data_IF_778805504266
#
_entry.id   IF_778805504266
#
_cell.length_a   1.000
_cell.length_b   1.000
_cell.length_c   1.000
_cell.angle_alpha   90.00
_cell.angle_beta   90.00
_cell.angle_gamma   90.00
#
_symmetry.space_group_name_H-M   'P 1'
#
loop_
_entity.id
_entity.type
_entity.pdbx_description
1 polymer ?
#
# COMPACT_ATOMS: atom_id res chain seq x y z
N UNK A 1 1.91 -8.24 -21.45
CA UNK A 1 1.89 -7.48 -20.24
C UNK A 1 1.46 -6.20 -20.86
N UNK A 2 0.76 -5.45 -19.81
CA UNK A 2 0.56 -4.11 -19.86
C UNK A 2 2.16 -3.17 -19.24
N UNK A 3 2.10 -2.18 -20.11
CA UNK A 3 2.86 -0.90 -19.33
C UNK A 3 2.22 0.26 -18.95
N UNK A 4 3.42 0.79 -17.82
CA UNK A 4 2.68 2.01 -16.96
C UNK A 4 3.32 2.83 -18.10
N UNK A 5 2.72 4.42 -17.96
CA UNK A 5 3.57 5.48 -19.44
C UNK A 5 4.94 5.13 -19.03
N UNK A 6 5.08 4.98 -17.74
CA UNK A 6 6.72 5.42 -17.21
C UNK A 6 7.65 4.25 -17.93
N UNK A 7 7.65 3.13 -18.29
CA UNK A 7 7.78 1.65 -18.67
C UNK A 7 9.27 2.05 -19.69
N UNK A 8 8.82 3.47 -21.20
CA UNK A 8 10.03 3.30 -22.13
C UNK A 8 11.21 4.07 -21.49
N UNK A 9 10.91 5.33 -20.61
CA UNK A 9 12.15 6.41 -20.42
C UNK A 9 12.34 5.28 -18.64
N UNK A 10 12.35 4.67 -17.69
CA UNK A 10 12.14 3.69 -16.81
C UNK A 10 13.48 2.90 -17.57
N UNK A 11 13.08 2.15 -18.68
CA UNK A 11 13.84 1.49 -19.85
C UNK A 11 15.22 1.94 -19.77
N UNK A 12 15.25 3.33 -20.27
CA UNK A 12 16.61 3.92 -20.58
C UNK A 12 17.21 4.28 -19.59
N UNK A 13 16.82 4.54 -18.04
CA UNK A 13 17.41 4.52 -17.06
C UNK A 13 17.86 3.04 -16.21
N UNK A 14 17.77 1.88 -17.05
CA UNK A 14 18.53 0.55 -16.60
C UNK A 14 17.88 -0.23 -15.60
N UNK A 15 16.57 0.04 -15.60
CA UNK A 15 15.66 -0.48 -14.87
C UNK A 15 15.57 -1.57 -15.31
N UNK A 16 15.65 -2.95 -14.66
CA UNK A 16 15.48 -4.37 -14.51
C UNK A 16 14.17 -4.61 -14.44
N UNK A 17 13.09 -5.30 -15.58
CA UNK A 17 11.90 -5.48 -15.28
C UNK A 17 11.39 -7.04 -15.42
N UNK A 18 10.22 -6.87 -14.49
CA UNK A 18 9.58 -8.18 -13.92
C UNK A 18 8.36 -8.48 -14.47
N UNK A 19 7.30 -9.53 -14.99
CA UNK A 19 5.57 -9.39 -14.82
C UNK A 19 5.75 -9.37 -12.76
N UNK A 20 4.57 -8.28 -13.05
CA UNK A 20 3.94 -7.65 -11.51
C UNK A 20 2.56 -7.34 -11.97
N UNK A 21 1.62 -8.60 -11.51
CA UNK A 21 0.13 -8.08 -12.03
C UNK A 21 -0.60 -7.73 -13.44
N UNK A 22 0.43 -8.20 -13.76
CA UNK A 22 0.15 -8.34 -15.41
C UNK A 22 1.04 -7.05 -15.87
N UNK A 23 1.33 -6.03 -15.20
CA UNK A 23 2.31 -5.24 -15.69
C UNK A 23 3.93 -5.38 -16.06
N UNK A 24 4.86 -5.10 -16.97
CA UNK A 24 5.86 -4.94 -16.88
C UNK A 24 6.46 -3.56 -16.02
N UNK A 25 7.13 -4.20 -14.66
CA UNK A 25 7.15 -3.28 -13.83
C UNK A 25 8.82 -3.60 -13.33
N UNK A 26 10.03 -2.61 -13.07
CA UNK A 26 11.09 -2.26 -12.88
C UNK A 26 10.97 -2.94 -11.22
N UNK A 27 12.29 -4.42 -11.09
CA UNK A 27 12.11 -5.03 -10.07
C UNK A 27 13.19 -3.81 -9.29
N UNK A 28 14.10 -3.48 -9.90
CA UNK A 28 15.25 -2.63 -9.63
C UNK A 28 16.23 -2.02 -10.11
N UNK A 29 16.76 -0.80 -10.10
CA UNK A 29 18.00 -0.12 -11.06
C UNK A 29 19.50 -0.54 -10.48
N UNK A 30 19.81 0.32 -9.77
CA UNK A 30 21.26 0.47 -8.80
C UNK A 30 21.11 -1.01 -7.72
N UNK A 31 20.25 -1.36 -7.74
CA UNK A 31 19.82 -2.76 -6.63
C UNK A 31 18.86 -2.54 -4.93
N UNK A 32 18.86 -3.02 -4.85
CA UNK A 32 17.54 -3.12 -3.83
C UNK A 32 17.57 -2.29 -2.29
N UNK A 33 19.21 -3.05 -1.52
CA UNK A 33 19.75 -2.43 -1.48
C UNK A 33 20.10 -1.34 -0.59
N UNK A 34 20.61 -0.95 -2.16
CA UNK A 34 21.20 1.20 -2.49
C UNK A 34 19.84 1.99 -2.47
N UNK A 35 18.66 1.13 -3.20
CA UNK A 35 17.16 1.91 -3.18
C UNK A 35 16.58 1.89 -2.44
N UNK A 36 16.89 1.13 -1.21
CA UNK A 36 15.70 0.91 0.06
C UNK A 36 16.77 2.00 1.00
N UNK A 37 17.95 2.10 1.20
CA UNK A 37 19.05 3.04 1.70
C UNK A 37 18.40 4.44 1.36
N UNK A 38 18.19 4.60 0.32
CA UNK A 38 18.40 5.60 -0.64
C UNK A 38 16.88 6.43 0.54
N UNK A 39 16.17 5.62 0.06
CA UNK A 39 14.30 6.05 0.66
C UNK A 39 14.69 6.36 2.15
N UNK A 40 15.37 5.58 3.00
CA UNK A 40 15.65 5.38 4.33
C UNK A 40 16.17 6.72 4.67
N UNK A 41 17.56 7.33 4.00
CA UNK A 41 18.26 8.19 4.28
C UNK A 41 18.29 9.19 3.74
N UNK A 42 17.48 9.54 2.58
CA UNK A 42 17.24 10.50 1.56
C UNK A 42 15.83 10.79 0.90
N UNK A 43 16.29 10.24 -0.39
CA UNK A 43 14.84 10.12 -1.42
C UNK A 43 14.73 9.04 -2.55
N UNK A 44 13.67 8.09 -2.58
CA UNK A 44 13.64 7.73 -3.99
C UNK A 44 12.32 7.87 -4.44
N UNK A 45 12.40 7.51 -6.04
CA UNK A 45 11.22 7.98 -7.06
C UNK A 45 10.61 6.34 -7.31
N UNK A 46 9.51 6.54 -7.14
CA UNK A 46 9.37 5.06 -7.63
C UNK A 46 7.54 5.41 -8.82
N UNK A 47 7.68 4.45 -9.94
CA UNK A 47 6.63 4.43 -10.27
C UNK A 47 5.37 3.37 -9.83
N UNK A 48 4.11 3.75 -9.46
CA UNK A 48 3.24 3.01 -9.08
C UNK A 48 1.69 3.25 -9.87
N UNK A 49 2.05 3.67 -11.03
CA UNK A 49 0.80 3.64 -12.23
C UNK A 49 0.15 2.20 -12.55
N UNK A 50 0.89 1.34 -11.72
CA UNK A 50 0.31 -0.03 -11.97
C UNK A 50 -1.23 -0.36 -11.03
N UNK A 51 -1.09 0.60 -10.05
CA UNK A 51 -2.47 0.97 -8.73
C UNK A 51 -3.12 1.30 -10.37
N UNK A 52 -4.97 1.12 -9.07
CA UNK A 52 -6.03 1.19 -10.31
C UNK A 52 -6.75 2.44 -9.42
N UNK A 53 -7.38 3.05 -10.25
CA UNK A 53 -7.95 4.19 -9.68
C UNK A 53 -9.22 4.35 -10.32
N UNK A 54 -10.76 4.36 -9.23
CA UNK A 54 -11.81 4.46 -9.15
C UNK A 54 -12.67 5.88 -8.80
N UNK A 55 -13.62 6.28 -9.94
CA UNK A 55 -14.40 7.69 -9.27
C UNK A 55 -15.61 6.84 -8.98
N UNK A 56 -15.62 7.85 -7.79
CA UNK A 56 -17.56 7.40 -7.65
C UNK A 56 -17.85 8.99 -7.45
N UNK A 57 -18.98 9.10 -7.87
CA UNK A 57 -19.51 10.42 -7.88
C UNK A 57 -21.21 10.18 -7.85
N UNK A 58 -21.28 11.44 -7.29
CA UNK A 58 -23.37 11.91 -7.13
C UNK A 58 -23.73 11.79 -5.65
N UNK A 59 -24.71 12.32 -5.79
CA UNK A 59 -25.56 12.42 -4.39
C UNK A 59 -25.37 11.65 -3.58
N UNK A 60 -25.88 10.15 -3.80
CA UNK A 60 -25.51 9.17 -3.11
C UNK A 60 -24.02 8.40 -2.66
N UNK A 61 -23.11 9.44 -3.21
CA UNK A 61 -21.28 8.74 -3.40
C UNK A 61 -20.85 8.82 -1.51
N UNK A 62 -21.40 9.51 -0.79
CA UNK A 62 -21.18 9.59 0.22
C UNK A 62 -21.50 8.10 0.99
N UNK A 63 -23.06 7.49 0.65
CA UNK A 63 -23.42 6.69 1.30
C UNK A 63 -23.20 5.23 0.82
N UNK A 64 -22.93 5.15 -0.56
CA UNK A 64 -21.93 3.86 -1.59
C UNK A 64 -21.25 3.80 -0.39
N UNK A 65 -19.92 4.94 -0.04
CA UNK A 65 -18.71 4.44 0.19
C UNK A 65 -18.63 4.09 1.85
N UNK A 66 -19.44 4.44 2.22
CA UNK A 66 -19.97 4.04 3.89
C UNK A 66 -20.39 2.47 3.94
N UNK A 67 -21.25 2.67 2.75
CA UNK A 67 -21.30 0.73 2.77
C UNK A 67 -20.44 -0.13 2.77
N UNK A 68 -19.70 0.78 1.44
CA UNK A 68 -18.70 -0.08 0.51
C UNK A 68 -17.61 -0.39 1.71
N UNK A 69 -16.86 0.00 2.15
CA UNK A 69 -15.62 0.12 3.35
C UNK A 69 -15.24 0.67 4.54
N UNK A 70 -14.40 -0.38 5.66
CA UNK A 70 -15.39 -0.28 7.19
C UNK A 70 -14.34 0.56 7.73
N UNK A 71 -14.03 1.68 7.14
CA UNK A 71 -13.80 3.30 8.09
C UNK A 71 -14.78 3.95 8.28
N UNK A 72 -14.98 5.05 9.07
CA UNK A 72 -16.00 6.17 8.81
C UNK A 72 -16.00 7.00 7.84
N UNK A 73 -16.44 7.68 7.47
CA UNK A 73 -16.06 8.56 5.77
C UNK A 73 -17.41 10.02 6.48
N UNK A 74 -17.92 9.70 7.44
CA UNK A 74 -19.15 10.71 7.29
C UNK A 74 -18.55 12.17 8.33
N UNK A 75 -17.34 12.00 8.42
CA UNK A 75 -16.36 13.67 9.11
C UNK A 75 -15.04 13.34 8.05
N UNK A 76 -15.10 12.90 6.83
CA UNK A 76 -13.99 13.01 5.96
C UNK A 76 -14.56 13.93 4.99
N UNK A 77 -13.08 15.40 5.18
CA UNK A 77 -13.43 16.62 4.73
C UNK A 77 -12.40 16.53 3.07
N UNK A 78 -13.28 17.24 1.98
CA UNK A 78 -12.64 17.40 0.89
C UNK A 78 -10.90 17.92 0.95
N UNK A 79 -10.22 16.76 0.36
CA UNK A 79 -8.65 17.80 0.62
C UNK A 79 -8.14 16.60 1.59
N UNK A 80 -9.01 15.27 2.10
CA UNK A 80 -8.32 14.21 2.90
C UNK A 80 -8.42 12.70 2.71
N UNK A 81 -7.68 11.81 2.80
CA UNK A 81 -7.78 10.46 2.45
C UNK A 81 -7.76 9.76 3.81
N UNK A 82 -8.37 8.93 3.51
CA UNK A 82 -8.82 7.65 4.51
C UNK A 82 -8.65 6.60 4.03
N UNK A 83 -7.61 5.47 4.34
CA UNK A 83 -7.29 3.87 4.14
C UNK A 83 -8.52 3.06 5.09
N UNK A 84 -8.67 2.68 4.17
CA UNK A 84 -9.94 1.45 4.39
C UNK A 84 -9.75 -0.15 3.97
N UNK A 85 -10.79 -0.72 4.54
CA UNK A 85 -10.39 -2.12 3.63
C UNK A 85 -11.56 -2.13 3.05
N UNK A 86 -12.37 -3.11 2.11
CA UNK A 86 -13.54 -3.54 1.72
C UNK A 86 -13.53 -4.97 1.49
N UNK A 87 -14.72 -5.19 2.23
CA UNK A 87 -15.04 -6.95 2.60
C UNK A 87 -16.47 -7.51 1.60
N UNK A 88 -16.07 -8.85 1.69
CA UNK A 88 -17.37 -9.22 1.48
C UNK A 88 -18.16 -9.58 2.18
N UNK A 89 -19.61 -10.26 2.03
CA UNK A 89 -20.66 -10.34 2.78
C UNK A 89 -19.94 -11.60 3.93
N UNK A 90 -19.30 -12.31 3.84
CA UNK A 90 -18.52 -13.38 4.58
C UNK A 90 -17.35 -12.82 5.54
N UNK A 91 -17.18 -11.33 5.71
CA UNK A 91 -16.10 -10.26 6.20
C UNK A 91 -14.55 -10.76 5.80
N UNK A 92 -14.27 -11.66 4.59
CA UNK A 92 -12.87 -11.52 4.25
C UNK A 92 -12.49 -10.19 3.40
N UNK A 93 -11.87 -9.98 2.59
CA UNK A 93 -11.17 -8.57 2.20
C UNK A 93 -10.68 -8.59 1.03
N UNK A 94 -12.12 -7.84 0.27
CA UNK A 94 -11.66 -8.06 -1.25
C UNK A 94 -10.26 -7.31 -1.37
N UNK A 95 -10.88 -5.84 -0.93
CA UNK A 95 -9.17 -5.29 -0.98
C UNK A 95 -8.96 -4.02 0.41
N UNK A 96 -8.05 -3.69 0.11
CA UNK A 96 -7.42 -2.72 1.03
C UNK A 96 -7.29 -1.09 0.04
N UNK A 97 -7.72 -0.24 0.46
CA UNK A 97 -7.60 0.59 -0.14
C UNK A 97 -7.82 2.26 0.12
N UNK A 98 -6.83 2.98 -0.66
CA UNK A 98 -7.19 4.65 -0.16
C UNK A 98 -8.29 5.46 -0.58
N UNK A 99 -9.12 6.20 -0.30
CA UNK A 99 -10.05 6.75 -0.19
C UNK A 99 -9.99 8.29 -0.08
N UNK A 100 -10.27 9.22 -1.56
CA UNK A 100 -9.58 10.12 -1.08
C UNK A 100 -11.21 11.11 -1.47
N UNK A 101 -11.10 11.98 -0.11
CA UNK A 101 -12.75 12.91 -0.92
C UNK A 101 -12.60 14.46 -1.56
N UNK A 102 -12.76 14.32 -2.77
CA UNK A 102 -12.42 15.79 -3.75
C UNK A 102 -13.57 16.36 -3.12
N UNK A 103 -14.69 16.37 -3.42
CA UNK A 103 -15.78 17.08 -2.66
C UNK A 103 -17.14 15.65 -1.85
N UNK A 104 -18.01 16.58 -1.29
CA UNK A 104 -19.37 15.61 -0.43
C UNK A 104 -20.11 14.78 -1.68
N UNK A 105 -19.81 15.05 -3.00
CA UNK A 105 -20.35 13.60 -4.18
C UNK A 105 -19.52 13.35 -4.85
N UNK A 106 -17.69 13.57 -4.67
CA UNK A 106 -17.06 12.72 -5.33
C UNK A 106 -16.16 12.37 -4.76
N UNK A 107 -15.02 11.47 -5.13
CA UNK A 107 -14.39 10.12 -4.16
C UNK A 107 -13.41 10.01 -5.49
N UNK A 108 -12.37 9.39 -5.01
CA UNK A 108 -11.36 8.67 -5.71
C UNK A 108 -10.98 7.80 -4.68
N UNK A 109 -10.48 6.62 -5.58
CA UNK A 109 -10.20 5.33 -5.03
C UNK A 109 -9.38 4.72 -5.43
N UNK A 110 -7.79 4.55 -4.65
CA UNK A 110 -6.96 3.85 -5.21
C UNK A 110 -7.11 2.36 -4.87
N UNK A 111 -6.88 1.32 -5.70
CA UNK A 111 -6.75 0.35 -5.39
C UNK A 111 -5.64 -0.39 -6.02
N UNK A 112 -5.54 -2.06 -5.03
CA UNK A 112 -4.18 -2.66 -5.47
C UNK A 112 -4.29 -3.01 -7.04
N UNK A 113 -3.34 -3.16 -7.52
CA UNK A 113 -2.82 -3.50 -9.27
C UNK A 113 -3.88 -4.88 -9.63
N UNK A 114 -3.17 -5.84 -8.74
CA UNK A 114 -4.23 -7.37 -9.41
C UNK A 114 -5.42 -7.35 -8.67
N UNK A 115 -6.05 -6.35 -8.62
CA UNK A 115 -7.64 -6.26 -7.92
C UNK A 115 -8.70 -5.18 -8.96
N UNK A 116 -8.15 -4.47 -9.57
CA UNK A 116 -9.01 -3.09 -10.86
C UNK A 116 -10.12 -3.78 -10.74
N UNK A 117 -10.38 -5.21 -11.84
CA UNK A 117 -11.19 -5.70 -12.65
C UNK A 117 -12.08 -6.14 -11.32
N UNK A 118 -11.70 -6.91 -9.67
CA UNK A 118 -12.30 -7.22 -9.11
C UNK A 118 -13.23 -6.54 -7.89
N UNK A 119 -12.66 -5.35 -7.73
CA UNK A 119 -13.04 -3.89 -7.12
C UNK A 119 -13.92 -3.58 -7.95
N UNK A 120 -13.51 -3.17 -8.84
CA UNK A 120 -14.77 -2.18 -10.01
C UNK A 120 -15.73 -2.94 -10.03
N UNK A 121 -15.71 -4.52 -10.36
CA UNK A 121 -17.27 -5.01 -10.35
C UNK A 121 -17.72 -5.15 -8.85
N UNK A 122 -17.09 -5.39 -7.86
CA UNK A 122 -17.66 -5.28 -6.56
C UNK A 122 -18.52 -3.45 -6.42
N UNK A 123 -17.34 -3.00 -6.33
CA UNK A 123 -17.93 -1.67 -6.20
C UNK A 123 -19.37 -1.28 -6.99
N UNK A 124 -18.98 -1.66 -8.44
CA UNK A 124 -20.39 -0.80 -9.42
C UNK A 124 -21.66 -2.04 -8.99
N UNK A 125 -21.35 -3.26 -8.35
CA UNK A 125 -22.80 -4.30 -7.88
C UNK A 125 -23.52 -4.10 -6.87
N UNK A 126 -22.32 -2.93 -5.87
CA UNK A 126 -22.91 -2.81 -4.53
C UNK A 126 -23.60 -0.79 -4.86
N UNK A 127 -23.06 0.17 -5.35
CA UNK A 127 -23.67 0.95 -5.57
C UNK A 127 -25.04 1.48 -5.00
N UNK A 128 -25.30 2.67 -4.35
CA UNK A 128 -26.52 3.23 -3.97
C UNK A 128 -26.94 4.14 -5.05
N UNK A 129 -28.48 4.03 -4.62
CA UNK A 129 -29.11 5.49 -5.60
C UNK A 129 -28.48 6.67 -6.09
N UNK A 130 -28.09 7.22 -7.28
CA UNK A 130 -27.65 8.37 -7.06
C UNK A 130 -25.80 8.63 -7.35
N UNK A 131 -25.42 7.58 -7.19
CA UNK A 131 -23.72 7.41 -7.17
C UNK A 131 -23.65 6.56 -8.66
N UNK A 132 -22.28 6.94 -9.10
CA UNK A 132 -21.96 6.38 -10.88
C UNK A 132 -20.20 5.81 -10.20
N UNK A 133 -19.86 4.74 -10.57
CA UNK A 133 -18.70 4.22 -10.66
C UNK A 133 -18.02 4.31 -11.98
N UNK A 134 -16.94 4.96 -12.12
CA UNK A 134 -16.24 4.98 -13.02
C UNK A 134 -14.22 4.89 -12.94
N UNK A 135 -14.22 3.18 -13.65
CA UNK A 135 -12.70 3.17 -13.62
C UNK A 135 -11.76 4.11 -14.71
N UNK A 136 -10.73 4.88 -14.02
CA UNK A 136 -10.01 5.82 -14.85
C UNK A 136 -8.62 5.21 -14.74
N UNK A 137 -8.08 4.22 -14.37
CA UNK A 137 -6.81 3.73 -14.06
C UNK A 137 -5.86 4.13 -15.20
N UNK A 138 -6.29 3.63 -16.66
CA UNK A 138 -5.95 3.86 -18.01
C UNK A 138 -5.76 5.12 -18.04
N UNK A 139 -6.56 6.14 -17.50
CA UNK A 139 -5.83 7.73 -17.92
C UNK A 139 -4.89 8.17 -16.81
N UNK A 140 -4.54 7.38 -15.71
CA UNK A 140 -4.06 7.87 -14.41
C UNK A 140 -2.56 7.14 -14.38
N UNK A 141 -1.68 8.24 -14.10
CA UNK A 141 -0.39 7.93 -14.17
C UNK A 141 0.34 8.78 -12.70
N UNK A 142 1.18 7.75 -11.90
CA UNK A 142 1.06 8.14 -10.41
C UNK A 142 2.06 7.61 -10.48
N UNK A 143 3.42 8.51 -9.69
CA UNK A 143 4.80 8.25 -8.71
C UNK A 143 4.65 8.90 -7.60
N UNK A 144 5.47 7.85 -6.92
CA UNK A 144 6.04 8.15 -5.49
C UNK A 144 7.11 8.70 -5.11
N UNK A 145 7.18 9.81 -4.66
CA UNK A 145 8.87 10.15 -3.83
C UNK A 145 8.65 9.83 -2.36
N UNK A 146 9.25 9.43 -1.91
CA UNK A 146 9.47 8.60 -0.72
C UNK A 146 10.69 9.04 -0.06
N UNK A 147 11.23 9.33 1.84
CA UNK A 147 12.10 9.52 1.88
C UNK A 147 11.90 10.65 2.78
N UNK A 148 13.40 10.99 3.60
CA UNK A 148 13.18 12.24 4.49
C UNK A 148 13.29 13.54 3.82
N UNK A 149 13.89 13.19 2.11
CA UNK A 149 14.13 14.95 1.52
C UNK A 149 13.02 14.80 0.83
N UNK A 150 11.97 13.85 0.71
CA UNK A 150 10.86 14.28 -0.02
C UNK A 150 10.27 15.54 -0.13
N UNK A 151 9.99 15.84 0.93
CA UNK A 151 9.49 17.68 0.98
C UNK A 151 10.49 18.35 0.84
N UNK A 152 11.40 18.38 0.12
CA UNK A 152 12.38 19.11 -0.43
C UNK A 152 12.57 19.26 -1.72
N UNK A 153 12.42 17.73 -2.43
CA UNK A 153 12.04 17.52 -3.69
C UNK A 153 10.34 18.53 -4.11
N UNK A 154 9.92 18.06 -3.41
CA UNK A 154 8.25 18.92 -3.77
C UNK A 154 8.58 20.24 -3.72
N UNK A 155 9.08 20.92 -2.90
CA UNK A 155 9.16 22.36 -2.34
C UNK A 155 10.22 22.84 -4.05
N UNK A 156 11.02 22.00 -4.75
CA UNK A 156 10.90 22.86 -5.45
C UNK A 156 10.05 23.01 -7.54
N UNK A 157 9.25 21.91 -7.01
CA UNK A 157 8.22 21.77 -7.72
C UNK A 157 6.66 22.83 -7.83
N UNK A 158 6.44 22.32 -6.66
CA UNK A 158 5.41 22.89 -5.84
C UNK A 158 5.60 24.27 -5.08
N UNK A 159 4.26 25.24 -4.96
CA UNK A 159 3.98 26.10 -4.19
C UNK A 159 4.04 25.62 -2.71
N UNK A 160 4.60 26.42 -1.78
CA UNK A 160 4.37 25.77 -0.11
C UNK A 160 2.49 25.75 0.01
N UNK A 161 2.17 26.79 -0.35
CA UNK A 161 0.66 27.03 -0.05
C UNK A 161 0.27 25.38 -1.01
N UNK A 162 0.74 24.83 -2.09
CA UNK A 162 -0.41 24.00 -2.15
C UNK A 162 -0.13 22.06 -1.86
N UNK A 163 1.41 22.62 -0.95
CA UNK A 163 2.05 21.05 -0.51
C UNK A 163 0.99 21.02 0.93
N UNK A 164 0.47 19.64 0.88
CA UNK A 164 -0.36 19.16 2.31
C UNK A 164 0.24 19.12 3.86
N UNK A 165 0.03 19.89 4.50
CA UNK A 165 0.51 19.67 5.72
C UNK A 165 0.72 18.13 6.41
N UNK A 166 -0.18 17.79 6.51
CA UNK A 166 -0.73 16.67 7.26
C UNK A 166 -0.81 15.35 5.85
N UNK A 167 -0.23 14.17 7.01
CA UNK A 167 -0.48 12.98 6.40
C UNK A 167 -1.52 12.76 6.04
N UNK A 168 -1.90 11.34 5.00
CA UNK A 168 -3.44 11.30 4.77
C UNK A 168 -4.68 12.70 3.81
N UNK A 169 -3.68 13.64 3.50
CA UNK A 169 -4.37 14.82 3.07
C UNK A 169 -3.62 15.04 1.52
N UNK A 170 -4.38 15.80 0.52
CA UNK A 170 -4.03 15.88 -0.81
C UNK A 170 -4.37 17.59 -0.97
N UNK A 171 -3.91 18.11 -2.02
CA UNK A 171 -4.38 19.33 -2.74
C UNK A 171 -4.38 18.53 -4.94
N UNK A 172 -5.22 19.55 -4.69
CA UNK A 172 -5.52 19.67 -6.52
C UNK A 172 -4.59 20.99 -7.23
N UNK A 173 -3.30 20.70 -8.30
CA UNK A 173 -2.86 21.79 -8.48
C UNK A 173 -3.03 22.28 -10.17
N UNK A 174 -3.40 23.33 -10.23
CA UNK A 174 -3.40 23.69 -11.50
C UNK A 174 -2.24 24.23 -12.11
N UNK A 175 -1.97 24.07 -13.00
CA UNK A 175 -0.73 24.99 -14.54
C UNK A 175 0.58 24.52 -13.93
N UNK A 176 0.73 23.62 -13.62
CA UNK A 176 2.12 22.48 -13.81
C UNK A 176 2.05 21.88 -14.86
N UNK A 177 1.19 21.29 -14.98
CA UNK A 177 1.33 20.41 -16.32
C UNK A 177 -0.21 20.97 -17.07
N UNK A 178 -0.73 19.92 -18.45
CA UNK A 178 -1.76 20.79 -19.64
C UNK A 178 -3.00 20.32 -18.33
N UNK A 179 -3.05 19.16 -17.63
CA UNK A 179 -3.98 18.83 -16.35
C UNK A 179 -3.95 19.38 -15.23
N UNK A 180 -4.81 19.16 -14.82
CA UNK A 180 -4.78 19.19 -12.81
C UNK A 180 -4.04 18.56 -12.40
N UNK A 181 -3.23 17.98 -11.92
CA UNK A 181 -2.14 17.48 -10.36
C UNK A 181 -3.06 16.99 -9.11
N UNK A 182 -3.11 15.99 -8.94
CA UNK A 182 -3.14 15.29 -7.59
C UNK A 182 -1.93 15.17 -6.78
N UNK A 183 -1.42 16.12 -5.53
CA UNK A 183 -0.29 15.79 -4.70
C UNK A 183 -0.71 15.58 -3.48
N UNK A 184 -0.95 14.31 -3.05
CA UNK A 184 -1.03 13.63 -1.94
C UNK A 184 -0.14 13.57 -0.75
N UNK A 185 0.02 13.33 0.30
CA UNK A 185 0.82 13.08 1.12
C UNK A 185 0.61 11.71 1.79
N UNK A 186 0.85 10.95 0.79
CA UNK A 186 0.70 9.42 1.04
C UNK A 186 1.97 8.61 1.04
N UNK A 187 1.60 7.38 1.12
CA UNK A 187 2.87 6.80 0.58
C UNK A 187 2.86 5.13 1.41
N UNK A 188 3.81 3.81 1.53
CA UNK A 188 3.86 2.27 0.99
C UNK A 188 5.41 2.31 2.07
N UNK A 189 6.23 3.32 2.49
CA UNK A 189 7.67 2.77 2.46
C UNK A 189 7.82 3.08 4.24
N UNK A 190 7.02 3.84 5.10
CA UNK A 190 6.71 4.01 6.19
C UNK A 190 7.61 5.26 6.90
N UNK A 191 8.15 5.79 5.65
CA UNK A 191 8.66 7.18 6.00
C UNK A 191 7.32 8.51 5.39
N UNK A 192 8.29 9.82 5.24
CA UNK A 192 7.42 10.60 4.77
C UNK A 192 7.21 10.93 2.91
N UNK A 193 6.28 10.89 2.59
CA UNK A 193 6.40 10.94 1.35
C UNK A 193 4.99 11.80 0.82
N UNK A 194 5.35 11.33 -0.71
CA UNK A 194 3.89 12.62 -1.59
C UNK A 194 3.79 11.24 -2.70
N UNK A 195 2.46 11.44 -3.17
CA UNK A 195 2.11 10.54 -4.30
C UNK A 195 1.72 11.71 -5.23
N UNK A 196 2.10 11.78 -6.59
CA UNK A 196 1.46 12.50 -7.60
C UNK A 196 0.70 11.39 -8.68
N UNK A 197 -0.78 11.94 -8.61
CA UNK A 197 -1.11 11.54 -9.99
C UNK A 197 -1.58 12.67 -10.68
N UNK A 198 -1.61 12.26 -12.23
CA UNK A 198 -1.77 12.93 -13.45
C UNK A 198 -2.60 12.23 -14.12
N UNK A 199 -2.85 13.15 -15.54
CA UNK A 199 -3.24 12.22 -17.07
C UNK A 199 -1.98 11.85 -17.35
N UNK A 200 -2.24 10.09 -17.75
CA UNK A 200 -1.16 9.65 -18.56
C UNK A 200 -0.54 10.75 -19.70
N UNK A 201 -1.06 11.82 -20.60
CA UNK A 201 -0.62 12.51 -21.32
C UNK A 201 0.36 13.12 -20.53
N UNK A 202 0.45 13.39 -19.56
CA UNK A 202 1.70 14.33 -18.84
C UNK A 202 2.33 13.56 -18.41
N UNK A 203 2.29 12.52 -18.49
CA UNK A 203 3.14 12.01 -17.35
C UNK A 203 4.58 11.61 -17.63
N UNK A 204 5.05 11.61 -18.80
CA UNK A 204 6.52 11.98 -18.92
C UNK A 204 6.74 13.18 -18.53
N UNK A 205 6.60 14.49 -19.12
CA UNK A 205 7.08 15.48 -18.31
C UNK A 205 6.45 15.79 -17.02
N UNK A 206 5.33 15.46 -16.36
CA UNK A 206 5.78 14.81 -14.54
C UNK A 206 6.93 14.33 -14.66
N UNK A 207 7.83 13.16 -14.52
CA UNK A 207 8.88 12.46 -14.63
C UNK A 207 10.26 13.52 -14.63
N UNK A 208 9.82 14.19 -15.72
CA UNK A 208 11.03 15.09 -16.35
C UNK A 208 11.39 16.34 -14.97
N UNK A 209 10.25 16.71 -15.14
CA UNK A 209 10.35 18.05 -13.67
C UNK A 209 10.43 17.14 -12.26
N UNK A 210 10.66 16.29 -11.76
CA UNK A 210 10.41 15.26 -10.21
C UNK A 210 11.82 14.65 -10.44
N UNK A 211 11.99 14.26 -11.35
CA UNK A 211 13.45 13.78 -11.49
C UNK A 211 14.64 15.02 -11.91
N UNK A 212 14.60 15.79 -12.56
CA UNK A 212 15.64 17.60 -12.57
C UNK A 212 15.25 17.55 -10.93
N UNK A 213 14.26 17.95 -10.39
CA UNK A 213 14.13 18.40 -9.06
C UNK A 213 14.87 17.61 -7.52
N UNK A 214 15.02 16.48 -8.35
CA UNK A 214 15.45 15.41 -7.05
C UNK A 214 16.89 14.99 -7.39
N UNK A 215 17.51 15.58 -8.45
CA UNK A 215 19.04 15.46 -8.60
C UNK A 215 19.67 16.28 -7.60
N UNK A 216 19.65 17.25 -7.08
CA UNK A 216 20.08 18.25 -5.79
C UNK A 216 19.64 17.31 -4.62
N UNK A 217 19.27 16.23 -4.30
CA UNK A 217 19.29 15.14 -3.30
C UNK A 217 20.03 14.11 -3.52
N UNK A 218 20.18 13.58 -4.84
CA UNK A 218 20.94 12.54 -5.10
C UNK A 218 19.79 11.40 -4.77
N UNK A 219 18.59 12.00 -5.58
CA UNK A 219 17.07 10.92 -5.62
C UNK A 219 17.23 9.65 -6.51
N UNK A 220 17.31 8.19 -5.60
CA UNK A 220 17.11 6.91 -6.53
C UNK A 220 16.11 6.58 -6.99
N UNK A 221 16.30 6.26 -8.14
CA UNK A 221 15.02 5.69 -9.10
C UNK A 221 14.90 4.15 -8.04
N UNK A 222 13.75 3.68 -7.52
CA UNK A 222 13.31 2.48 -6.96
C UNK A 222 12.32 2.07 -7.61
N UNK A 223 12.67 0.50 -7.74
CA UNK A 223 11.64 -0.74 -8.06
C UNK A 223 10.85 -1.05 -6.98
N UNK A 224 10.22 -2.62 -7.61
CA UNK A 224 9.46 -2.91 -6.51
C UNK A 224 10.13 -3.86 -5.75
N UNK A 225 11.19 -4.18 -5.63
CA UNK A 225 12.20 -4.70 -4.86
C UNK A 225 12.41 -3.72 -3.54
N UNK A 226 12.77 -2.61 -3.50
CA UNK A 226 12.81 -1.52 -2.56
C UNK A 226 11.37 -1.49 -1.93
N UNK A 227 10.54 -1.54 -2.63
CA UNK A 227 9.38 -1.39 -2.41
C UNK A 227 8.69 -2.05 -0.58
N UNK A 228 8.89 -3.46 -1.82
CA UNK A 228 8.94 -4.64 -0.87
C UNK A 228 9.66 -4.49 0.34
N UNK A 229 10.82 -4.51 0.76
CA UNK A 229 11.72 -4.40 2.09
C UNK A 229 11.25 -3.48 2.89
N UNK A 230 10.98 -1.92 2.39
CA UNK A 230 10.26 -1.10 2.78
C UNK A 230 9.08 -0.96 2.87
N UNK A 231 8.66 -1.36 2.80
CA UNK A 231 6.60 -1.53 3.43
C UNK A 231 6.45 -2.98 4.30
N UNK A 232 7.56 -3.88 4.14
CA UNK A 232 7.40 -4.93 5.10
C UNK A 232 8.07 -4.53 6.82
N UNK A 233 9.05 -3.75 6.34
CA UNK A 233 9.63 -3.08 7.88
C UNK A 233 9.08 -2.04 8.34
N UNK A 234 7.76 -1.52 7.92
CA UNK A 234 6.48 -0.26 8.29
C UNK A 234 5.79 -1.39 8.44
N UNK A 235 5.91 -2.99 8.90
CA UNK A 235 4.58 -3.67 8.42
C UNK A 235 3.48 -3.85 7.75
N UNK A 236 3.43 -2.88 6.68
CA UNK A 236 2.09 -2.60 6.00
C UNK A 236 2.15 -4.17 4.69
N UNK A 237 0.57 -4.00 5.13
CA UNK A 237 0.21 -5.73 4.27
C UNK A 237 0.14 -5.43 3.16
N UNK A 238 0.41 -6.46 2.41
CA UNK A 238 -0.19 -6.77 0.98
C UNK A 238 -1.13 -7.67 0.84
N UNK A 239 -2.12 -7.54 -0.51
CA UNK A 239 -3.10 -7.85 -0.57
C UNK A 239 -2.45 -9.60 -1.36
N UNK A 240 -3.02 -10.33 -1.56
CA UNK A 240 -2.27 -12.00 -1.60
C UNK A 240 -1.22 -11.98 -1.06
N UNK A 241 -0.75 -11.72 0.22
CA UNK A 241 0.16 -12.25 0.88
C UNK A 241 -0.54 -12.47 2.86
N UNK A 242 -0.79 -10.92 3.20
CA UNK A 242 -1.12 -10.47 4.70
C UNK A 242 -2.75 -10.97 4.45
N UNK A 243 -3.39 -10.76 3.69
CA UNK A 243 -4.78 -10.65 3.35
C UNK A 243 -5.46 -10.82 2.01
N UNK A 244 -6.75 -11.34 2.07
CA UNK A 244 -7.11 -12.18 0.58
C UNK A 244 -8.89 -12.48 0.80
N UNK A 245 -9.63 -13.02 0.43
CA UNK A 245 -10.60 -12.46 -0.22
C UNK A 245 -11.11 -13.85 1.25
N UNK A 246 -10.72 -14.80 1.43
CA UNK A 246 -10.66 -15.84 2.20
C UNK A 246 -10.67 -15.21 3.79
N UNK A 247 -9.53 -14.48 4.08
CA UNK A 247 -9.04 -13.87 5.30
C UNK A 247 -10.10 -12.75 5.94
N UNK A 248 -10.86 -13.42 7.28
CA UNK A 248 -11.83 -12.52 8.08
C UNK A 248 -10.91 -11.32 8.40
N UNK A 249 -11.39 -10.22 8.38
CA UNK A 249 -10.69 -8.61 8.56
C UNK A 249 -10.10 -8.68 9.99
N UNK A 250 -10.79 -9.21 10.73
CA UNK A 250 -10.34 -9.18 12.11
C UNK A 250 -9.02 -9.73 12.53
N UNK A 251 -8.11 -10.86 11.62
CA UNK A 251 -7.08 -11.60 11.95
C UNK A 251 -6.23 -10.72 10.97
N UNK A 252 -5.81 -9.62 10.48
CA UNK A 252 -4.78 -9.06 9.95
C UNK A 252 -4.28 -8.16 10.94
N UNK A 253 -4.77 -7.90 12.08
CA UNK A 253 -4.28 -6.93 12.85
C UNK A 253 -4.66 -5.35 12.18
N UNK A 254 -5.44 -4.92 11.80
CA UNK A 254 -5.95 -3.41 11.30
C UNK A 254 -7.16 -2.92 11.91
N UNK A 255 -7.65 -3.86 12.60
CA UNK A 255 -8.76 -3.22 13.32
C UNK A 255 -9.23 -1.90 13.76
N UNK A 256 -8.15 -1.19 13.69
CA UNK A 256 -8.37 0.52 13.82
C UNK A 256 -9.18 0.92 13.19
N UNK A 257 -8.88 0.43 11.50
CA UNK A 257 -9.47 1.04 10.40
C UNK A 257 -10.85 0.08 9.98
N UNK A 258 -11.26 -0.87 11.13
CA UNK A 258 -12.82 -1.17 11.03
C UNK A 258 -13.03 -0.67 12.03
N UNK A 259 -14.14 0.30 11.74
CA UNK A 259 -15.24 1.32 12.93
C UNK A 259 -16.54 0.17 12.79
N UNK A 260 -16.90 -0.70 13.80
CA UNK A 260 -18.34 -1.48 14.11
C UNK A 260 -19.13 -0.91 14.60
N UNK A 261 -18.92 0.49 15.37
CA UNK A 261 -19.75 1.24 15.41
C UNK A 261 -20.29 2.01 14.61
N UNK A 262 -20.00 2.04 13.65
CA UNK A 262 -20.92 2.80 12.33
C UNK A 262 -22.08 1.35 11.96
N UNK A 263 -23.66 2.20 11.53
CA UNK A 263 -24.80 1.62 11.36
C UNK A 263 -24.66 0.40 10.59
N UNK A 264 -23.91 0.82 9.69
CA UNK A 264 -23.33 -0.84 8.52
C UNK A 264 -22.44 -0.33 7.54
N UNK A 265 -22.15 -1.67 6.65
CA UNK A 265 -21.07 -1.55 6.07
C UNK A 265 -21.13 -3.42 5.46
N UNK A 266 -20.81 -3.07 4.09
CA UNK A 266 -20.46 -5.10 4.18
C UNK A 266 -19.48 -5.57 4.61
N UNK A 267 -20.28 -7.30 5.13
CA UNK A 267 -19.41 -7.78 6.06
C UNK A 267 -19.56 -7.19 7.63
N UNK A 268 -19.93 -6.38 7.88
CA UNK A 268 -20.20 -6.39 9.38
C UNK A 268 -20.60 -7.11 9.94
N UNK A 269 -21.83 -8.10 9.56
CA UNK A 269 -22.57 -9.00 10.40
C UNK A 269 -21.52 -10.14 10.74
N UNK A 270 -20.93 -10.40 9.61
CA UNK A 270 -19.79 -11.43 9.73
C UNK A 270 -18.83 -11.43 11.14
N UNK A 271 -18.08 -10.32 11.01
CA UNK A 271 -17.26 -9.42 11.86
C UNK A 271 -17.51 -9.75 13.16
N UNK A 272 -19.08 -9.45 13.37
CA UNK A 272 -19.54 -9.55 14.84
C UNK A 272 -19.77 -10.65 15.32
N UNK A 273 -20.58 -11.87 14.20
CA UNK A 273 -20.63 -13.36 14.66
C UNK A 273 -19.50 -14.33 14.35
N UNK A 274 -18.69 -14.06 13.80
CA UNK A 274 -17.01 -14.72 13.57
C UNK A 274 -16.25 -14.41 14.28
N UNK A 275 -15.68 -15.37 14.89
CA UNK A 275 -14.61 -14.64 16.26
C UNK A 275 -13.34 -15.09 15.27
N UNK A 276 -12.41 -14.38 15.26
CA UNK A 276 -11.12 -14.57 14.71
C UNK A 276 -10.40 -15.96 15.03
N UNK A 277 -10.02 -16.47 14.64
CA UNK A 277 -9.60 -17.78 14.71
C UNK A 277 -7.70 -17.96 14.10
N UNK A 278 -7.65 -16.94 13.71
CA UNK A 278 -5.74 -16.66 13.22
C UNK A 278 -5.45 -14.76 13.52
N UNK A 279 -4.34 -14.45 13.63
CA UNK A 279 -3.59 -13.63 14.30
C UNK A 279 -2.60 -13.31 13.17
N UNK A 280 -2.38 -12.49 12.94
CA UNK A 280 -0.53 -11.42 12.17
C UNK A 280 -0.09 -10.83 13.84
N UNK A 281 1.26 -11.85 13.47
CA UNK A 281 2.29 -11.89 14.22
C UNK A 281 3.26 -11.21 13.08
N UNK A 282 4.30 -10.15 13.95
CA UNK A 282 5.61 -9.60 13.21
C UNK A 282 6.79 -10.93 14.46
N UNK A 283 8.12 -11.35 13.37
CA UNK A 283 8.99 -12.17 13.95
C UNK A 283 10.07 -11.71 13.30
N UNK A 284 11.36 -11.98 14.33
CA UNK A 284 12.87 -12.05 13.82
C UNK A 284 13.05 -13.48 13.80
N UNK A 285 14.08 -13.98 12.89
CA UNK A 285 14.85 -15.12 12.86
C UNK A 285 15.87 -14.93 14.30
N UNK A 286 15.95 -15.99 14.08
CA UNK A 286 17.42 -16.15 15.81
C UNK A 286 18.45 -16.99 14.98
N UNK A 287 18.25 -17.97 13.77
CA UNK A 287 18.80 -18.44 13.35
C UNK A 287 19.10 -17.94 11.85
N UNK A 288 20.51 -17.96 11.10
CA UNK A 288 20.80 -17.37 10.19
C UNK A 288 20.20 -18.43 8.74
N UNK A 289 19.27 -17.44 8.05
CA UNK A 289 18.39 -17.80 7.55
C UNK A 289 17.86 -16.37 6.64
N UNK A 290 16.66 -16.91 5.81
CA UNK A 290 15.41 -15.85 5.39
C UNK A 290 14.35 -16.89 5.09
N UNK A 291 13.30 -15.97 5.99
CA UNK A 291 11.59 -17.13 6.17
C UNK A 291 11.28 -16.00 4.59
N UNK A 292 10.47 -17.16 4.37
CA UNK A 292 9.84 -16.58 2.72
C UNK A 292 8.48 -16.88 2.89
N UNK A 293 7.68 -16.39 2.45
CA UNK A 293 5.93 -16.53 2.02
C UNK A 293 5.80 -17.96 1.78
N UNK A 294 5.22 -18.51 2.63
CA UNK A 294 4.31 -19.76 2.50
C UNK A 294 5.32 -20.64 3.60
N UNK A 295 6.18 -20.52 4.10
CA UNK A 295 7.22 -21.29 4.94
C UNK A 295 6.58 -21.53 5.97
N UNK A 296 6.08 -22.38 6.72
CA UNK A 296 5.55 -23.17 7.74
C UNK A 296 6.27 -22.86 9.16
N UNK A 297 4.93 -22.56 9.89
CA UNK A 297 5.31 -22.07 11.47
C UNK A 297 5.58 -22.93 12.08
N UNK A 298 5.74 -23.21 12.89
CA UNK A 298 5.15 -24.30 14.61
C UNK A 298 5.90 -23.36 15.72
N UNK A 299 4.69 -23.95 16.40
CA UNK A 299 5.29 -23.82 17.67
C UNK A 299 5.61 -24.92 18.56
N UNK A 300 6.75 -25.09 19.08
CA UNK A 300 7.40 -26.25 19.22
C UNK A 300 6.94 -27.47 17.79
N UNK A 301 6.35 -28.71 18.01
CA UNK A 301 6.31 -29.58 16.93
C UNK A 301 4.68 -29.70 16.74
N UNK A 302 3.96 -28.70 16.66
CA UNK A 302 2.77 -28.24 16.29
C UNK A 302 2.74 -27.00 14.83
N UNK A 303 2.80 -27.42 14.02
CA UNK A 303 2.02 -26.50 13.07
C UNK A 303 1.06 -25.73 13.29
N UNK A 304 1.51 -24.36 13.17
CA UNK A 304 0.48 -23.33 13.94
C UNK A 304 0.06 -22.49 12.81
N UNK A 305 0.35 -22.38 11.59
CA UNK A 305 0.29 -21.61 10.68
C UNK A 305 1.81 -21.20 9.61
N UNK A 306 2.05 -20.18 8.50
CA UNK A 306 2.43 -19.80 7.58
C UNK A 306 3.19 -18.46 7.58
N UNK A 307 4.10 -18.30 7.01
CA UNK A 307 4.70 -16.99 6.90
C UNK A 307 4.07 -16.36 5.51
N UNK A 308 3.45 -14.76 5.82
CA UNK A 308 2.90 -14.00 4.92
C UNK A 308 3.89 -13.55 3.93
N UNK A 309 4.85 -12.84 4.48
CA UNK A 309 6.17 -11.93 3.61
C UNK A 309 6.95 -12.09 4.79
N UNK A 310 8.36 -12.06 4.13
CA UNK A 310 9.64 -12.30 5.04
C UNK A 310 10.36 -11.44 3.71
N UNK A 311 11.71 -10.90 5.06
CA UNK A 311 13.02 -11.13 4.24
C UNK A 311 14.37 -10.14 4.82
N UNK A 312 15.43 -10.38 4.17
CA UNK A 312 16.55 -9.46 5.60
C UNK A 312 16.21 -8.12 5.37
N UNK A 313 15.79 -7.84 6.23
CA UNK A 313 15.73 -6.36 7.06
C UNK A 313 17.02 -5.45 6.17
N UNK A 314 17.27 -4.75 5.14
CA UNK A 314 18.08 -4.02 5.03
C UNK A 314 18.67 -2.62 6.21
N UNK A 315 17.36 -1.92 6.48
CA UNK A 315 17.63 -1.23 8.06
C UNK A 315 17.94 -1.52 9.40
N UNK A 316 17.23 -2.78 9.53
CA UNK A 316 17.53 -3.51 10.63
C UNK A 316 18.93 -4.38 10.97
N UNK A 317 19.40 -4.97 9.41
CA UNK A 317 20.15 -6.01 9.35
C UNK A 317 19.97 -7.48 9.90
N UNK A 318 18.81 -7.46 10.11
CA UNK A 318 18.02 -9.05 10.74
C UNK A 318 16.99 -9.45 9.36
N UNK A 319 16.56 -10.68 9.62
CA UNK A 319 15.81 -11.37 9.23
C UNK A 319 14.31 -11.54 10.24
N UNK A 320 13.39 -10.71 9.03
CA UNK A 320 12.14 -10.49 9.77
C UNK A 320 11.37 -11.03 8.83
N UNK A 321 10.46 -11.56 9.24
CA UNK A 321 8.85 -11.91 8.45
C UNK A 321 7.39 -11.15 9.26
N UNK A 322 6.37 -11.35 8.99
CA UNK A 322 5.14 -11.67 8.65
C UNK A 322 4.25 -12.81 8.92
N UNK A 323 3.74 -13.12 9.71
CA UNK A 323 3.42 -14.95 9.59
C UNK A 323 1.93 -14.74 10.07
N UNK A 324 1.33 -15.52 9.58
CA UNK A 324 -0.27 -15.66 10.30
C UNK A 324 -0.59 -17.25 10.89
N UNK A 325 -0.75 -16.88 11.74
CA UNK A 325 -1.23 -18.19 12.78
C UNK A 325 -1.98 -18.48 13.40
N UNK A 326 -2.34 -19.77 14.15
CA UNK A 326 -3.54 -19.59 15.45
C UNK A 326 -3.66 -18.60 16.27
N UNK A 327 -4.56 -18.44 16.79
CA UNK A 327 -4.78 -17.08 18.05
C UNK A 327 -4.49 -18.21 19.08
N UNK A 328 -4.07 -17.46 19.99
CA UNK A 328 -3.93 -18.39 21.35
C UNK A 328 -2.80 -19.44 21.85
N UNK A 329 -1.56 -19.04 20.61
CA UNK A 329 -0.33 -20.08 20.49
C UNK A 329 0.68 -19.64 21.59
N UNK A 330 1.67 -20.38 21.90
CA UNK A 330 2.34 -19.99 22.88
C UNK A 330 3.63 -20.16 21.63
N UNK A 331 3.93 -18.67 21.95
CA UNK A 331 4.97 -18.07 21.48
C UNK A 331 6.31 -18.50 21.88
N UNK A 332 6.83 -19.11 22.91
CA UNK A 332 8.03 -18.91 23.59
C UNK A 332 8.88 -19.82 22.50
N UNK A 333 8.17 -20.67 21.78
CA UNK A 333 9.11 -21.96 20.76
C UNK A 333 8.69 -21.72 19.94
N UNK A 334 8.60 -20.87 18.85
CA UNK A 334 8.80 -20.65 17.68
C UNK A 334 9.41 -20.83 17.02
N UNK A 335 9.29 -21.90 15.87
CA UNK A 335 10.41 -21.71 14.56
C UNK A 335 9.72 -21.72 13.02
N UNK A 336 10.64 -21.43 12.37
CA UNK A 336 9.98 -21.61 10.51
C UNK A 336 10.58 -22.62 10.11
N UNK A 337 9.60 -23.32 9.34
CA UNK A 337 10.69 -24.67 8.24
C UNK A 337 11.33 -23.46 6.96
N UNK A 338 12.56 -23.12 6.80
CA UNK A 338 13.34 -23.09 6.05
C UNK A 338 13.87 -23.65 5.18
N UNK A 339 13.68 -24.68 3.70
CA UNK A 339 14.15 -24.97 3.25
C UNK A 339 14.29 -26.73 3.79
N UNK A 340 13.49 -27.61 4.69
CA UNK A 340 13.50 -28.40 5.87
C UNK A 340 14.43 -28.72 6.88
N UNK A 341 14.90 -27.11 7.10
CA UNK A 341 15.18 -26.75 8.10
C UNK A 341 14.22 -25.99 9.50
N UNK A 342 14.50 -26.04 10.77
CA UNK A 342 14.14 -25.19 11.40
C UNK A 342 14.35 -24.53 12.36
N UNK A 343 14.67 -23.02 11.74
CA UNK A 343 14.93 -21.63 12.24
C UNK A 343 14.02 -21.03 13.10
N UNK A 344 14.76 -21.37 14.49
CA UNK A 344 14.15 -20.69 15.65
C UNK A 344 13.97 -19.10 15.12
N UNK A 345 12.99 -18.85 15.77
CA UNK A 345 11.92 -17.47 15.99
C UNK A 345 12.03 -16.58 16.99
N UNK A 346 11.59 -15.56 16.99
CA UNK A 346 10.88 -14.59 17.96
C UNK A 346 9.99 -13.50 17.99
N UNK A 347 8.87 -13.89 18.19
CA UNK A 347 7.54 -12.31 18.13
C UNK A 347 8.41 -11.02 18.06
N UNK A 348 8.09 -10.47 17.57
CA UNK A 348 8.71 -8.55 18.18
C UNK A 348 7.63 -7.85 17.42
N UNK A 349 7.58 -6.94 18.02
CA UNK A 349 6.48 -5.44 18.23
C UNK A 349 6.19 -5.33 16.16
N UNK A 350 5.24 -5.16 16.08
CA UNK A 350 5.01 -4.48 14.53
C UNK A 350 4.32 -2.67 14.76
N UNK A 351 5.04 -1.83 13.91
CA UNK A 351 5.66 -2.21 13.17
C UNK A 351 7.28 -2.66 13.40
N UNK A 352 8.34 -3.23 12.13
CA UNK A 352 9.70 -3.55 12.64
C UNK A 352 10.52 -2.25 12.83
N UNK A 353 9.78 -1.21 12.11
CA UNK A 353 10.88 0.11 11.64
C UNK A 353 9.82 0.84 12.20
N UNK A 354 10.34 2.00 12.95
CA UNK A 354 10.10 3.39 13.04
C UNK A 354 10.48 4.63 12.83
N UNK A 355 10.24 5.43 11.80
CA UNK A 355 10.87 6.77 11.65
C UNK A 355 11.19 7.44 12.62
N UNK A 356 12.12 7.56 13.15
CA UNK A 356 12.10 8.44 13.83
C UNK A 356 11.82 10.01 13.57
N UNK A 357 11.20 11.15 14.31
CA UNK A 357 10.39 12.45 14.30
C UNK A 357 11.47 13.11 13.99
#
# INVERSE_FOLDING_TARGET
MKRTPYCEILQEYGGKFVDFAGFEMPVQFEGILHEHKAVRENVGLFDVSHMGEIMLRGKGALDTIQRLFTNDYTTLKSGRVRYSLMLNDEGGVVDDVLVYCLSPELYFVCVNASNVEKDFKWISANLLPDTVAEDVSENTAQLAIQGPNAINVIRKIFKEEDIPEKNYSFTLVDGLLNSAVMLSRTGYTAEDGFEIYCACNDAVRLFDIVHEAGKEFDMALCGLGARDTLRLEGAMPLYGHEMDDETLASEIGLNMFIKLDKPDFIGKAALLEKAPTKQRLGIELIDRGIAREHSDVYAGDKLVGYVTSGTMSPTLGKAIAMIRVDKDIDTSDLSVDVRGRRLKAKVVPLPFYKRQK
#
